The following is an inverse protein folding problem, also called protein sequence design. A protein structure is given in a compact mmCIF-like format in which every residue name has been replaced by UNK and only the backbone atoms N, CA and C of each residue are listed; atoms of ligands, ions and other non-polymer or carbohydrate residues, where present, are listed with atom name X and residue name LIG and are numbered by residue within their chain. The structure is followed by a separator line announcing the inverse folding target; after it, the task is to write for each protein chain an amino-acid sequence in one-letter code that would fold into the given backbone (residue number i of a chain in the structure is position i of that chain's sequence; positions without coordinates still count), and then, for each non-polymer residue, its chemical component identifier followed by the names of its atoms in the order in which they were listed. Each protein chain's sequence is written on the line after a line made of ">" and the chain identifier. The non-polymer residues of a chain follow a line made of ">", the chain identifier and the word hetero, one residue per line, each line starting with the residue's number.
data_IF_012465685441
#
_entry.id   IF_012465685441
#
_cell.length_a   1.000
_cell.length_b   1.000
_cell.length_c   1.000
_cell.angle_alpha   90.00
_cell.angle_beta   90.00
_cell.angle_gamma   90.00
#
_symmetry.space_group_name_H-M   'P 1'
#
loop_
_entity.id
_entity.type
_entity.pdbx_description
1 polymer ?
#
# COMPACT_ATOMS: atom_id res chain seq x y z
N UNK A 1 0.63 24.04 17.53
CA UNK A 1 1.32 23.54 16.63
C UNK A 1 0.24 24.19 15.46
N UNK A 2 -1.20 23.75 15.44
CA UNK A 2 -2.08 23.98 14.00
C UNK A 2 -2.55 26.04 13.67
N UNK A 3 -1.91 26.44 14.97
CA UNK A 3 -2.26 28.35 14.87
C UNK A 3 -0.79 28.54 14.77
N UNK A 4 0.15 28.07 14.65
CA UNK A 4 1.29 28.43 14.58
C UNK A 4 1.75 27.83 12.73
N UNK A 5 1.42 26.97 12.22
CA UNK A 5 1.33 26.65 10.92
C UNK A 5 0.15 27.37 10.39
N UNK A 6 -0.45 28.09 10.78
CA UNK A 6 -1.48 28.90 9.96
C UNK A 6 -1.08 30.21 9.47
N UNK A 7 -0.52 30.58 11.01
CA UNK A 7 0.39 31.89 11.10
C UNK A 7 1.54 31.95 10.33
N UNK A 8 2.50 30.79 9.91
CA UNK A 8 3.58 30.60 9.00
C UNK A 8 3.19 30.60 7.90
N UNK A 9 2.02 30.24 7.27
CA UNK A 9 1.43 30.30 6.15
C UNK A 9 0.82 31.61 5.60
N UNK A 10 -0.32 31.79 6.67
CA UNK A 10 -0.79 33.64 6.09
C UNK A 10 -0.24 34.74 6.77
N UNK A 11 0.96 34.48 7.63
CA UNK A 11 1.46 35.31 8.32
C UNK A 11 0.71 35.69 10.13
N UNK A 12 1.71 36.25 10.55
CA UNK A 12 1.76 36.26 11.88
C UNK A 12 0.29 37.58 12.45
N UNK A 13 0.26 38.59 11.75
CA UNK A 13 -1.03 39.34 11.70
C UNK A 13 -2.20 39.17 11.39
N UNK A 14 -2.43 38.47 10.51
CA UNK A 14 -3.28 37.85 9.82
C UNK A 14 -4.36 36.64 10.60
N UNK A 15 -3.59 35.47 11.09
CA UNK A 15 -4.22 35.05 12.25
C UNK A 15 -4.08 35.10 13.68
N UNK A 16 -5.55 35.29 14.23
CA UNK A 16 -5.62 35.49 15.64
C UNK A 16 -7.06 34.13 16.35
N UNK A 17 -6.40 33.70 17.36
CA UNK A 17 -7.74 33.04 17.66
C UNK A 17 -8.72 34.13 18.50
N UNK A 18 -9.71 33.14 18.09
CA UNK A 18 -11.15 33.70 18.03
C UNK A 18 -12.17 32.76 19.12
N UNK A 19 -13.10 33.32 20.31
CA UNK A 19 -14.00 32.76 20.90
C UNK A 19 -14.98 32.00 19.43
N UNK A 20 -15.41 30.92 19.84
CA UNK A 20 -16.99 30.39 19.35
C UNK A 20 -18.05 29.99 20.73
N UNK A 21 -18.82 30.02 19.76
CA UNK A 21 -19.87 30.18 20.46
C UNK A 21 -20.31 28.73 21.07
N UNK A 22 -19.85 27.81 21.72
CA UNK A 22 -20.04 26.62 22.01
C UNK A 22 -21.46 25.97 22.95
N UNK A 23 -22.17 26.84 23.37
CA UNK A 23 -22.87 26.62 24.23
C UNK A 23 -24.11 25.56 23.76
N UNK A 24 -24.19 25.85 21.87
CA UNK A 24 -25.52 25.12 21.61
C UNK A 24 -25.00 23.84 20.70
N UNK A 25 -24.00 23.89 21.24
CA UNK A 25 -23.19 22.62 20.25
C UNK A 25 -23.36 21.33 21.00
N UNK A 26 -24.48 19.97 19.87
CA UNK A 26 -24.88 18.98 20.39
C UNK A 26 -23.52 18.34 20.79
N UNK A 27 -23.91 17.50 22.21
CA UNK A 27 -23.21 16.67 22.94
C UNK A 27 -22.34 15.45 21.97
N UNK A 28 -23.26 14.73 20.83
CA UNK A 28 -22.39 14.14 19.57
C UNK A 28 -21.18 14.88 19.29
N UNK A 29 -21.43 16.28 18.83
CA UNK A 29 -20.79 17.10 18.14
C UNK A 29 -19.79 17.06 18.65
N UNK A 30 -19.79 17.67 20.13
CA UNK A 30 -18.94 17.70 21.11
C UNK A 30 -17.57 16.74 21.68
N UNK A 31 -18.01 15.59 21.41
CA UNK A 31 -17.92 14.07 21.74
C UNK A 31 -16.96 13.95 20.90
N UNK A 32 -17.35 13.96 19.51
CA UNK A 32 -16.64 13.59 18.54
C UNK A 32 -15.33 14.66 17.57
N UNK A 33 -15.69 16.16 17.94
CA UNK A 33 -14.61 16.81 17.40
C UNK A 33 -14.02 17.78 18.61
N UNK A 34 -13.04 18.39 18.39
CA UNK A 34 -12.50 19.31 19.51
C UNK A 34 -12.77 20.43 18.68
N UNK A 35 -13.23 22.03 18.39
CA UNK A 35 -13.45 22.82 18.26
C UNK A 35 -12.46 23.77 18.29
N UNK A 36 -11.88 25.09 17.75
CA UNK A 36 -11.34 25.60 18.17
C UNK A 36 -11.72 26.99 17.02
N UNK A 37 -11.43 28.35 17.11
CA UNK A 37 -12.21 29.39 16.67
C UNK A 37 -10.30 30.06 16.48
N UNK A 38 -10.68 30.21 14.98
CA UNK A 38 -9.45 31.08 14.58
C UNK A 38 -9.71 31.94 13.31
N UNK A 39 -9.55 33.38 13.85
CA UNK A 39 -9.83 34.70 12.74
C UNK A 39 -8.74 34.49 11.05
N UNK A 40 -9.00 34.41 10.30
CA UNK A 40 -8.13 34.21 9.29
C UNK A 40 -8.08 36.16 8.16
N UNK A 41 -7.75 36.72 8.22
CA UNK A 41 -7.81 37.88 7.46
C UNK A 41 -9.37 38.46 8.30
N UNK A 42 -9.30 38.53 9.22
CA UNK A 42 -10.38 39.18 9.74
C UNK A 42 -11.84 38.37 9.45
N UNK A 43 -11.59 36.95 9.07
CA UNK A 43 -13.26 36.08 8.77
C UNK A 43 -12.77 34.85 10.02
N UNK A 44 -13.77 34.52 10.87
CA UNK A 44 -13.88 33.25 11.63
C UNK A 44 -14.09 32.43 11.16
N UNK A 45 -13.39 31.33 11.49
CA UNK A 45 -13.75 29.85 11.32
C UNK A 45 -13.55 28.74 12.72
N UNK A 46 -14.87 27.93 12.49
CA UNK A 46 -14.38 26.86 13.44
C UNK A 46 -13.60 25.43 13.05
N UNK A 47 -12.15 25.34 13.58
CA UNK A 47 -11.51 24.24 13.48
C UNK A 47 -12.12 22.75 14.00
N UNK A 48 -12.25 21.96 13.32
CA UNK A 48 -13.13 20.85 13.83
C UNK A 48 -11.46 19.83 13.83
N UNK A 49 -11.32 19.60 14.77
CA UNK A 49 -10.16 18.40 14.88
C UNK A 49 -10.96 17.16 15.80
N UNK A 50 -10.76 15.86 14.78
CA UNK A 50 -10.92 14.57 15.56
C UNK A 50 -10.66 14.03 16.91
N UNK A 51 -11.34 13.59 17.89
CA UNK A 51 -10.87 13.28 18.63
C UNK A 51 -10.76 11.44 18.64
N UNK A 52 -11.45 10.99 17.55
CA UNK A 52 -11.04 9.63 17.33
C UNK A 52 -11.07 9.09 15.71
N UNK A 53 -11.14 8.31 15.20
CA UNK A 53 -11.17 7.97 13.58
C UNK A 53 -11.82 8.46 12.91
N UNK A 54 -11.09 9.36 12.17
CA UNK A 54 -12.43 10.07 11.09
C UNK A 54 -13.06 9.26 10.24
N UNK A 55 -14.31 9.73 10.21
CA UNK A 55 -15.31 9.20 9.21
C UNK A 55 -16.11 9.85 8.33
N UNK A 56 -15.24 9.89 7.23
CA UNK A 56 -15.91 10.90 6.05
C UNK A 56 -17.09 11.22 6.27
N UNK A 57 -17.65 10.38 5.66
CA UNK A 57 -19.36 9.93 5.68
C UNK A 57 -20.58 10.86 6.45
N UNK A 58 -19.63 10.70 7.96
CA UNK A 58 -20.59 11.34 9.12
C UNK A 58 -19.99 12.56 9.27
N UNK A 59 -19.05 12.95 8.27
CA UNK A 59 -18.51 14.46 9.36
C UNK A 59 -18.79 15.13 7.57
N UNK A 60 -19.07 14.80 6.67
CA UNK A 60 -20.12 15.68 5.50
C UNK A 60 -21.35 16.65 6.09
N UNK A 61 -22.14 15.26 6.95
CA UNK A 61 -23.36 15.75 7.62
C UNK A 61 -23.20 16.74 9.06
N UNK A 62 -21.97 16.13 9.91
CA UNK A 62 -21.94 16.96 10.85
C UNK A 62 -21.31 18.23 10.81
N UNK A 63 -20.59 18.22 9.96
CA UNK A 63 -19.82 19.78 9.40
C UNK A 63 -20.91 20.76 9.14
N UNK A 64 -22.11 20.53 7.95
CA UNK A 64 -22.93 21.47 7.54
C UNK A 64 -24.00 21.50 9.09
N UNK A 65 -23.97 20.82 9.93
CA UNK A 65 -24.90 21.03 11.11
C UNK A 65 -23.98 22.03 12.26
N UNK A 66 -22.75 21.79 12.31
CA UNK A 66 -22.12 22.85 12.95
C UNK A 66 -21.71 23.97 12.80
N UNK A 67 -21.61 24.10 11.42
CA UNK A 67 -21.71 25.22 10.79
C UNK A 67 -23.22 26.09 10.78
N UNK A 68 -24.28 25.73 10.82
CA UNK A 68 -25.26 25.92 10.85
C UNK A 68 -25.83 26.67 12.68
N UNK A 69 -25.00 26.04 13.21
CA UNK A 69 -25.09 26.60 15.15
C UNK A 69 -23.87 27.52 15.07
N UNK A 70 -23.19 27.31 14.67
CA UNK A 70 -21.69 28.33 15.10
C UNK A 70 -21.90 29.82 14.15
N UNK A 71 -22.61 29.42 13.04
CA UNK A 71 -22.78 30.59 12.23
C UNK A 71 -21.43 30.88 11.30
N UNK A 72 -20.43 30.25 11.38
CA UNK A 72 -19.00 30.32 10.93
C UNK A 72 -18.29 29.14 10.13
N UNK A 73 -18.02 29.11 9.00
CA UNK A 73 -17.17 27.96 8.13
C UNK A 73 -16.57 27.13 8.89
N UNK A 74 -17.02 25.80 9.00
CA UNK A 74 -16.60 24.13 9.62
C UNK A 74 -15.09 24.19 8.84
N UNK A 75 -13.89 24.12 9.51
CA UNK A 75 -12.34 23.13 8.70
C UNK A 75 -11.76 22.01 9.12
N UNK A 76 -11.97 21.39 8.88
CA UNK A 76 -11.66 19.86 9.27
C UNK A 76 -9.83 20.30 9.45
N UNK A 77 -9.79 20.08 10.93
CA UNK A 77 -8.44 19.71 11.09
C UNK A 77 -7.67 18.56 11.54
N UNK A 78 -7.06 17.89 10.57
CA UNK A 78 -6.59 16.58 10.68
C UNK A 78 -4.75 16.65 10.53
N UNK A 79 -4.62 15.77 11.17
CA UNK A 79 -2.96 15.11 11.67
C UNK A 79 -2.41 14.40 11.01
N UNK A 80 -3.07 13.61 9.36
CA UNK A 80 -2.96 12.83 8.57
C UNK A 80 -4.16 12.28 8.07
N UNK A 81 -4.26 12.70 6.50
CA UNK A 81 -5.24 12.34 5.70
C UNK A 81 -4.66 11.05 4.72
N UNK A 82 -5.44 10.34 4.76
CA UNK A 82 -5.08 9.52 3.41
C UNK A 82 -5.43 10.00 2.15
N UNK A 83 -4.54 9.56 1.29
CA UNK A 83 -5.16 9.85 -0.38
C UNK A 83 -6.04 10.47 -1.07
N UNK A 84 -7.01 9.28 -0.71
CA UNK A 84 -8.76 8.99 -0.86
C UNK A 84 -9.23 9.37 0.17
N UNK A 85 -9.00 9.67 0.78
CA UNK A 85 -9.87 10.94 2.02
C UNK A 85 -9.89 12.81 1.37
N UNK A 86 -8.62 12.76 1.17
CA UNK A 86 -8.46 13.99 0.39
C UNK A 86 -8.62 14.20 -0.63
N UNK A 87 -8.65 13.40 -1.72
CA UNK A 87 -9.74 13.41 -2.81
C UNK A 87 -11.02 13.65 -3.14
N UNK A 88 -11.41 12.76 -1.70
CA UNK A 88 -12.93 12.80 -1.61
C UNK A 88 -13.60 13.86 -0.99
N UNK A 89 -12.42 14.80 0.26
CA UNK A 89 -13.13 16.20 0.57
C UNK A 89 -12.92 17.28 -0.28
N UNK A 90 -12.36 17.13 -1.11
CA UNK A 90 -11.80 18.14 -2.52
C UNK A 90 -12.66 18.30 -3.37
N UNK A 91 -13.45 16.91 -3.71
CA UNK A 91 -14.28 16.57 -4.99
C UNK A 91 -15.54 16.82 -4.10
N UNK A 92 -15.64 17.01 -2.48
CA UNK A 92 -17.22 17.45 -2.02
C UNK A 92 -16.90 18.90 -1.74
N UNK A 93 -16.04 19.82 -1.42
CA UNK A 93 -15.77 21.20 -1.63
C UNK A 93 -15.38 21.14 0.00
N UNK A 94 -15.35 20.27 0.76
CA UNK A 94 -15.35 20.08 2.19
C UNK A 94 -13.74 20.73 2.92
N UNK A 95 -13.58 21.68 3.52
CA UNK A 95 -12.48 22.68 3.36
C UNK A 95 -11.40 21.94 4.61
N UNK A 96 -10.31 21.74 4.86
CA UNK A 96 -9.92 21.19 5.54
C UNK A 96 -8.26 21.59 5.86
N UNK A 97 -7.28 21.51 6.55
CA UNK A 97 -5.83 21.58 7.19
C UNK A 97 -5.34 19.81 7.53
N UNK A 98 -4.45 20.13 6.67
CA UNK A 98 -3.35 18.86 7.68
C UNK A 98 -2.38 19.49 7.79
N UNK A 99 -2.28 20.01 8.99
CA UNK A 99 -0.48 21.08 9.33
C UNK A 99 0.53 20.36 8.26
N UNK A 100 1.28 20.99 7.82
CA UNK A 100 2.57 20.79 7.58
C UNK A 100 2.70 19.74 6.03
N UNK A 101 1.39 19.83 6.03
CA UNK A 101 1.13 19.24 4.07
C UNK A 101 0.28 19.93 3.05
N UNK A 102 -1.02 20.44 3.87
CA UNK A 102 -1.75 20.45 2.88
C UNK A 102 -2.70 21.66 3.31
N UNK A 103 -3.38 22.45 2.77
CA UNK A 103 -4.58 23.34 2.98
C UNK A 103 -5.44 23.71 1.88
N UNK A 104 -6.41 23.41 1.61
CA UNK A 104 -7.45 23.51 1.39
C UNK A 104 -8.46 24.40 1.97
N UNK A 105 -8.60 25.45 1.56
CA UNK A 105 -9.92 26.28 1.91
C UNK A 105 -10.04 27.42 0.97
N UNK A 106 -11.13 26.78 -0.03
CA UNK A 106 -11.92 27.48 -1.18
C UNK A 106 -12.12 28.88 -0.52
N UNK A 107 -12.73 29.04 0.36
CA UNK A 107 -13.69 30.09 0.67
C UNK A 107 -12.58 31.22 1.00
N UNK A 108 -11.42 31.18 1.19
CA UNK A 108 -10.25 31.93 1.33
C UNK A 108 -10.02 31.97 -0.84
N UNK A 109 -10.08 31.27 -1.50
CA UNK A 109 -9.13 31.35 -2.47
C UNK A 109 -7.87 30.83 -2.71
N UNK A 110 -8.04 29.77 -1.53
CA UNK A 110 -6.75 28.91 -1.13
C UNK A 110 -6.18 27.19 -1.34
N UNK A 111 -5.73 27.32 -2.33
CA UNK A 111 -5.34 25.83 -2.33
C UNK A 111 -3.86 25.62 -2.15
N UNK A 112 -3.12 25.45 -1.04
CA UNK A 112 -2.32 25.15 -1.10
C UNK A 112 -1.40 24.05 -0.67
N UNK A 113 -0.57 22.96 -1.83
CA UNK A 113 -0.13 21.56 -1.17
C UNK A 113 1.39 22.38 -0.68
N UNK A 114 1.76 22.22 0.14
CA UNK A 114 3.42 22.16 1.15
C UNK A 114 4.46 21.31 -0.09
N UNK A 115 4.89 21.73 -1.20
CA UNK A 115 5.52 21.17 -1.88
C UNK A 115 6.91 21.01 -1.49
N UNK A 116 7.27 21.77 -0.02
CA UNK A 116 8.98 21.09 0.16
C UNK A 116 8.94 19.64 0.86
N UNK A 117 8.18 19.10 0.71
CA UNK A 117 8.72 17.47 0.80
C UNK A 117 7.75 16.17 0.13
N UNK A 118 7.12 17.19 -0.86
CA UNK A 118 6.55 16.21 -1.93
C UNK A 118 6.97 15.88 -2.98
N UNK A 119 8.70 15.08 -3.18
CA UNK A 119 8.67 14.42 -3.95
C UNK A 119 7.43 13.13 -3.60
N UNK A 120 6.32 13.10 -4.79
CA UNK A 120 5.40 12.64 -4.86
C UNK A 120 5.55 11.26 -3.78
N UNK A 121 4.35 11.68 -2.38
CA UNK A 121 4.10 10.36 -1.34
C UNK A 121 2.55 10.73 -1.80
N UNK A 122 2.31 9.86 -3.20
CA UNK A 122 1.05 9.14 -3.33
C UNK A 122 0.95 8.43 -2.53
N UNK A 123 -0.09 8.10 -1.50
CA UNK A 123 -0.12 7.31 0.06
C UNK A 123 -0.28 5.71 -0.92
N UNK A 124 0.80 4.97 -0.56
CA UNK A 124 0.92 3.76 -1.22
C UNK A 124 -0.77 2.96 -0.74
N UNK A 125 -1.31 3.04 -1.48
CA UNK A 125 -2.30 2.12 -0.97
C UNK A 125 -2.30 0.68 -1.39
N UNK A 126 -1.56 0.54 -2.66
CA UNK A 126 -0.86 -1.14 -2.84
C UNK A 126 0.57 -0.85 -3.52
N UNK A 127 1.43 -1.72 -3.01
CA UNK A 127 2.48 -1.82 -3.75
C UNK A 127 3.09 -1.62 -5.14
N UNK A 128 3.96 -1.48 -5.70
CA UNK A 128 4.12 -1.63 -7.05
C UNK A 128 4.95 -2.93 -6.93
N UNK A 129 4.63 -3.78 -8.05
CA UNK A 129 6.11 -4.92 -7.90
C UNK A 129 7.44 -4.93 -7.63
N UNK A 130 8.22 -3.80 -8.13
CA UNK A 130 9.25 -3.18 -7.41
C UNK A 130 9.68 -2.91 -6.01
N UNK A 131 8.16 -2.12 -4.91
CA UNK A 131 8.35 -2.18 -4.14
C UNK A 131 8.37 -3.27 -2.62
N UNK A 132 7.27 -4.21 -3.79
CA UNK A 132 6.93 -5.84 -3.06
C UNK A 132 8.06 -6.52 -3.09
N UNK A 133 9.02 -6.43 -4.28
CA UNK A 133 10.03 -7.04 -4.31
C UNK A 133 11.52 -6.56 -2.91
N UNK A 134 11.03 -5.19 -3.17
CA UNK A 134 12.29 -4.88 -2.01
C UNK A 134 11.80 -5.69 -0.51
N UNK A 135 10.34 -5.18 -0.17
CA UNK A 135 10.02 -6.20 1.01
C UNK A 135 9.62 -7.57 1.31
N UNK A 136 9.89 -8.30 0.20
CA UNK A 136 10.32 -9.38 0.18
C UNK A 136 11.70 -9.91 0.09
N UNK A 137 12.39 -9.03 -0.51
CA UNK A 137 13.83 -8.94 0.21
C UNK A 137 13.78 -9.41 1.20
N UNK A 138 13.30 -7.70 2.13
CA UNK A 138 14.13 -8.24 3.60
C UNK A 138 13.24 -8.75 4.76
N UNK A 139 12.02 -9.70 4.39
CA UNK A 139 11.56 -11.08 4.91
C UNK A 139 12.20 -12.46 4.34
N UNK A 140 13.20 -12.44 3.06
CA UNK A 140 13.40 -13.73 3.39
C UNK A 140 15.26 -14.22 3.31
N UNK A 141 15.64 -12.30 3.69
CA UNK A 141 17.08 -12.32 3.93
C UNK A 141 17.22 -12.44 5.20
N UNK A 142 18.33 -12.58 6.08
CA UNK A 142 18.92 -12.28 7.15
C UNK A 142 18.48 -11.24 7.83
N UNK A 143 17.78 -10.73 8.94
CA UNK A 143 18.01 -9.36 9.32
C UNK A 143 19.53 -8.71 9.86
N UNK A 144 19.76 -7.93 8.99
CA UNK A 144 21.07 -7.07 9.14
C UNK A 144 20.45 -5.93 8.22
N UNK A 145 21.75 -4.91 8.10
CA UNK A 145 22.10 -3.65 7.29
C UNK A 145 22.00 -4.13 5.75
N UNK A 146 21.47 -3.61 5.04
CA UNK A 146 21.56 -3.77 3.57
C UNK A 146 21.97 -2.39 2.50
N UNK A 147 22.28 -2.63 1.81
CA UNK A 147 22.84 -1.53 0.85
C UNK A 147 21.59 -1.85 -0.36
N UNK A 148 21.32 -0.43 -1.36
CA UNK A 148 20.85 -0.64 -2.32
C UNK A 148 21.04 -1.18 -3.68
N UNK A 149 22.96 -1.62 -3.20
CA UNK A 149 23.65 -2.42 -4.33
C UNK A 149 23.45 -4.07 -3.70
N UNK A 150 23.49 -4.31 -2.70
CA UNK A 150 23.05 -5.52 -2.35
C UNK A 150 21.49 -6.17 -2.47
N UNK A 151 20.35 -5.46 -2.64
CA UNK A 151 19.36 -5.69 -2.89
C UNK A 151 18.98 -5.61 -4.24
N UNK A 152 19.58 -4.68 -4.89
CA UNK A 152 19.57 -5.04 -6.43
C UNK A 152 20.26 -6.05 -7.30
N UNK A 153 21.16 -6.93 -6.60
CA UNK A 153 21.84 -7.99 -7.07
C UNK A 153 20.88 -9.03 -6.60
N UNK A 154 20.49 -8.79 -5.58
CA UNK A 154 19.23 -10.40 -5.07
C UNK A 154 18.20 -10.20 -6.20
N UNK A 155 17.78 -8.32 -6.50
CA UNK A 155 16.06 -8.68 -6.73
C UNK A 155 16.55 -8.66 -8.18
N UNK A 156 17.67 -8.52 -9.02
CA UNK A 156 17.60 -8.34 -10.15
C UNK A 156 17.07 -6.50 -10.52
N UNK A 157 15.95 -6.14 -9.34
CA UNK A 157 15.83 -4.37 -9.71
C UNK A 157 16.82 -4.03 -10.36
N UNK A 158 17.23 -2.55 -11.04
CA UNK A 158 18.40 -1.89 -11.60
C UNK A 158 18.30 -0.60 -9.61
N UNK A 159 19.33 -0.07 -9.31
CA UNK A 159 19.71 0.75 -8.31
C UNK A 159 18.49 1.49 -8.51
N UNK A 160 18.06 2.36 -9.22
CA UNK A 160 17.09 3.44 -8.95
C UNK A 160 15.86 3.01 -8.68
N UNK A 161 15.33 1.71 -9.03
CA UNK A 161 13.85 0.82 -8.89
C UNK A 161 14.00 0.44 -7.28
N UNK A 162 15.13 -0.08 -6.96
CA UNK A 162 15.71 0.13 -5.71
C UNK A 162 15.18 0.57 -4.42
N UNK A 163 16.02 1.90 -4.92
CA UNK A 163 16.14 2.90 -4.18
C UNK A 163 14.61 4.04 -4.10
N UNK A 164 13.80 4.11 -4.86
CA UNK A 164 12.45 4.47 -4.72
C UNK A 164 11.69 3.13 -4.21
N UNK A 165 11.91 1.94 -4.61
CA UNK A 165 11.72 0.61 -3.37
C UNK A 165 11.63 1.04 -2.04
N UNK A 166 12.88 1.21 -1.54
CA UNK A 166 13.56 1.13 0.11
C UNK A 166 12.56 2.63 0.45
N UNK A 167 13.04 3.76 -0.51
CA UNK A 167 12.29 5.09 -0.16
C UNK A 167 10.82 4.85 0.43
N UNK A 168 10.28 4.06 -0.40
CA UNK A 168 8.70 4.11 0.16
C UNK A 168 8.37 3.28 0.92
N UNK A 169 9.63 2.23 1.41
CA UNK A 169 9.16 1.52 2.68
C UNK A 169 9.40 2.29 3.85
N UNK A 170 10.78 2.98 3.41
CA UNK A 170 10.87 4.24 4.74
C UNK A 170 9.61 5.00 5.06
N UNK A 171 9.15 5.77 3.78
CA UNK A 171 7.90 6.33 4.04
C UNK A 171 6.87 5.92 5.09
N UNK A 172 6.93 4.44 4.84
CA UNK A 172 5.71 3.66 5.36
C UNK A 172 6.34 3.50 6.99
N UNK A 173 7.11 4.13 7.57
CA UNK A 173 8.14 3.66 8.75
C UNK A 173 8.37 2.44 9.14
N UNK A 174 8.67 1.54 7.57
CA UNK A 174 8.59 -0.26 7.54
C UNK A 174 10.42 -0.59 7.75
N UNK A 175 11.23 0.79 7.40
CA UNK A 175 12.72 0.41 7.23
C UNK A 175 13.09 1.69 7.98
N UNK A 176 14.38 1.24 8.83
CA UNK A 176 15.44 2.63 9.16
C UNK A 176 16.42 2.49 8.07
N UNK A 177 17.08 4.13 8.30
CA UNK A 177 18.40 4.05 7.39
C UNK A 177 19.42 4.78 8.01
N UNK A 178 20.50 3.99 8.25
CA UNK A 178 21.46 4.75 8.88
C UNK A 178 22.47 4.91 7.53
N UNK A 179 22.87 6.00 7.76
CA UNK A 179 23.76 7.01 7.09
C UNK A 179 24.92 6.72 7.03
N UNK A 180 25.80 5.99 6.32
CA UNK A 180 27.50 5.72 6.79
C UNK A 180 28.15 6.78 5.51
N UNK A 181 28.81 7.79 5.49
CA UNK A 181 29.87 8.56 4.18
C UNK A 181 28.80 9.02 3.13
N UNK A 182 28.94 8.35 2.16
CA UNK A 182 27.85 8.32 1.25
C UNK A 182 26.91 7.43 0.63
N UNK A 183 27.21 6.16 1.24
CA UNK A 183 25.82 4.87 1.77
C UNK A 183 25.41 4.85 2.25
N UNK A 184 23.67 4.45 2.27
CA UNK A 184 22.38 4.05 2.94
C UNK A 184 22.78 2.89 3.06
N UNK A 185 22.36 2.34 4.69
CA UNK A 185 21.97 1.43 5.08
C UNK A 185 20.85 1.08 5.27
N UNK A 186 20.15 0.00 4.93
CA UNK A 186 18.30 -0.08 5.40
C UNK A 186 18.43 -1.66 6.54
N UNK A 187 17.36 -1.61 7.16
CA UNK A 187 17.16 -2.64 8.15
C UNK A 187 15.63 -2.56 8.55
N UNK A 188 14.72 -3.39 8.69
CA UNK A 188 13.38 -2.87 9.37
C UNK A 188 13.86 -2.98 10.43
N UNK A 189 12.75 -2.26 11.14
CA UNK A 189 12.38 -1.30 12.02
C UNK A 189 11.90 -2.40 13.28
N UNK A 190 11.22 -3.26 12.71
CA UNK A 190 10.74 -4.71 13.84
C UNK A 190 11.17 -5.77 13.24
N UNK A 191 10.59 -6.80 14.65
CA UNK A 191 10.44 -8.59 13.78
C UNK A 191 10.35 -8.74 12.26
N UNK A 192 10.74 -9.71 11.78
CA UNK A 192 9.66 -10.11 10.30
C UNK A 192 8.39 -10.41 10.54
N UNK A 193 8.03 -10.99 11.40
CA UNK A 193 6.64 -10.62 11.69
C UNK A 193 5.35 -9.62 12.05
N UNK A 194 6.15 -8.41 12.41
CA UNK A 194 5.58 -7.37 12.61
C UNK A 194 5.62 -6.97 11.42
N UNK A 195 6.77 -7.46 10.57
CA UNK A 195 7.15 -6.05 9.48
C UNK A 195 6.07 -6.49 8.20
N UNK A 196 5.94 -8.22 7.98
CA UNK A 196 4.50 -8.61 7.83
C UNK A 196 3.54 -8.51 7.79
N UNK A 197 2.95 -8.54 9.08
CA UNK A 197 1.76 -7.82 9.83
C UNK A 197 1.24 -6.42 8.93
N UNK A 198 2.65 -5.79 9.39
CA UNK A 198 2.62 -4.22 8.36
C UNK A 198 2.08 -3.68 7.39
N UNK A 199 2.89 -4.70 6.12
CA UNK A 199 3.40 -4.99 4.53
C UNK A 199 1.83 -5.77 4.03
N UNK A 200 0.87 -6.11 4.83
CA UNK A 200 -0.49 -6.95 4.38
C UNK A 200 -1.33 -6.38 3.87
N UNK A 201 -1.45 -5.36 3.97
CA UNK A 201 -2.92 -4.61 3.60
C UNK A 201 -2.31 -3.49 1.66
N UNK A 202 -0.84 -3.92 2.05
CA UNK A 202 -0.34 -3.23 0.61
C UNK A 202 0.27 -4.49 -0.14
N UNK A 203 0.20 -5.75 0.22
CA UNK A 203 0.37 -6.86 -1.11
C UNK A 203 -0.45 -6.96 -1.74
N UNK A 204 0.33 -7.29 -3.40
CA UNK A 204 -0.71 -7.29 -3.99
C UNK A 204 0.00 -8.70 -4.85
N UNK A 205 -1.40 -9.39 -5.46
CA UNK A 205 -0.90 -10.77 -6.40
C UNK A 205 0.11 -10.64 -7.28
N UNK A 206 1.24 -11.47 -7.24
CA UNK A 206 1.96 -11.44 -8.35
C UNK A 206 1.57 -12.08 -9.75
N UNK A 207 0.39 -12.40 -9.67
CA UNK A 207 -0.17 -13.18 -11.29
C UNK A 207 -0.94 -11.65 -11.99
N UNK A 208 0.02 -11.49 -13.28
CA UNK A 208 -1.07 -11.11 -14.12
C UNK A 208 -2.00 -11.41 -15.14
N UNK A 209 -1.67 -12.55 -15.70
CA UNK A 209 -2.33 -13.19 -16.14
C UNK A 209 -2.42 -14.98 -16.23
N UNK A 210 -3.39 -15.94 -16.45
CA UNK A 210 -3.31 -17.05 -16.50
C UNK A 210 -4.08 -17.56 -17.90
N UNK A 211 -2.40 -18.49 -18.70
CA UNK A 211 -2.56 -19.35 -19.99
C UNK A 211 -2.22 -20.59 -20.03
N UNK A 212 -2.57 -21.37 -21.04
CA UNK A 212 -2.54 -22.56 -21.13
C UNK A 212 -0.98 -22.69 -22.59
N UNK A 213 -0.46 -24.00 -22.11
CA UNK A 213 0.46 -24.40 -23.03
C UNK A 213 0.73 -25.87 -22.79
N UNK A 214 1.26 -26.42 -23.81
CA UNK A 214 1.60 -28.05 -23.68
C UNK A 214 3.13 -28.19 -22.41
N UNK A 215 2.86 -28.97 -21.90
CA UNK A 215 3.76 -29.05 -20.76
C UNK A 215 5.09 -29.63 -21.48
N UNK A 216 5.58 -29.90 -22.66
CA UNK A 216 7.00 -29.60 -23.06
C UNK A 216 7.78 -28.71 -23.35
N UNK A 217 6.91 -27.23 -23.70
CA UNK A 217 6.92 -25.73 -23.97
C UNK A 217 7.58 -25.48 -22.31
N UNK A 218 6.82 -25.98 -21.38
CA UNK A 218 7.78 -25.16 -19.61
C UNK A 218 8.57 -26.08 -19.36
N UNK A 219 9.17 -27.30 -19.08
CA UNK A 219 9.56 -28.31 -18.69
C UNK A 219 10.97 -27.90 -18.29
N UNK A 220 11.64 -26.59 -18.87
CA UNK A 220 13.10 -25.92 -18.41
C UNK A 220 13.00 -24.61 -17.58
N UNK A 221 11.68 -23.63 -17.91
CA UNK A 221 11.81 -22.82 -17.79
C UNK A 221 10.43 -22.14 -16.77
N UNK A 222 9.29 -22.98 -16.22
CA UNK A 222 8.35 -22.71 -15.50
C UNK A 222 8.88 -22.98 -13.85
N UNK A 223 8.46 -22.11 -13.18
CA UNK A 223 8.74 -22.70 -11.57
C UNK A 223 7.09 -23.03 -11.00
N UNK A 224 7.19 -24.39 -10.43
CA UNK A 224 6.04 -24.44 -10.03
C UNK A 224 5.39 -23.58 -8.91
N UNK A 225 4.06 -23.30 -9.26
CA UNK A 225 3.12 -22.32 -8.55
C UNK A 225 1.49 -22.97 -8.20
N UNK A 226 0.63 -21.88 -7.84
CA UNK A 226 -0.61 -22.53 -7.96
C UNK A 226 -0.52 -24.13 -6.79
N UNK A 227 -1.69 -24.40 -7.29
CA UNK A 227 -1.94 -25.93 -6.73
C UNK A 227 -0.44 -26.58 -6.74
N UNK A 228 0.03 -26.72 -7.87
CA UNK A 228 1.51 -27.76 -8.07
C UNK A 228 2.40 -27.51 -6.72
N UNK A 229 2.44 -25.81 -6.63
CA UNK A 229 3.47 -25.70 -5.68
C UNK A 229 2.70 -25.85 -4.35
N UNK A 230 1.79 -25.49 -3.93
CA UNK A 230 0.75 -25.61 -2.76
C UNK A 230 0.87 -27.55 -2.28
N UNK A 231 0.60 -27.99 -2.61
CA UNK A 231 0.34 -29.62 -2.82
C UNK A 231 2.04 -30.28 -2.38
N UNK A 232 2.99 -29.05 -2.71
CA UNK A 232 4.35 -29.68 -2.47
C UNK A 232 4.62 -29.22 -0.87
N UNK A 233 4.14 -28.02 -0.38
CA UNK A 233 4.64 -27.45 0.52
C UNK A 233 3.42 -27.44 1.67
N UNK A 234 2.55 -28.38 1.30
CA UNK A 234 1.11 -28.52 2.07
C UNK A 234 0.73 -29.83 2.07
N UNK A 235 -0.35 -30.47 2.72
CA UNK A 235 -1.17 -31.20 2.39
C UNK A 235 -1.99 -31.82 1.42
N UNK A 236 -2.66 -30.45 0.90
CA UNK A 236 -3.38 -30.29 -0.27
C UNK A 236 -3.39 -31.03 -1.76
N UNK A 237 -4.11 -31.63 -2.05
CA UNK A 237 -3.88 -32.84 -3.44
C UNK A 237 -4.37 -31.56 -4.84
N UNK A 238 -2.65 -32.42 -5.12
CA UNK A 238 -2.49 -31.01 -6.80
C UNK A 238 -3.61 -31.36 -7.97
N UNK A 239 -3.63 -30.07 -8.52
CA UNK A 239 -4.75 -30.28 -9.45
C UNK A 239 -4.42 -31.03 -10.52
N UNK A 240 -5.55 -31.40 -11.26
CA UNK A 240 -5.44 -32.38 -12.63
C UNK A 240 -4.26 -31.38 -13.71
N UNK A 241 -4.49 -30.08 -13.74
CA UNK A 241 -3.49 -29.08 -15.08
C UNK A 241 -2.26 -28.60 -13.67
N UNK A 242 -1.13 -29.00 -13.92
CA UNK A 242 0.03 -28.68 -13.26
C UNK A 242 0.37 -27.15 -13.63
N UNK A 243 0.74 -26.37 -12.25
CA UNK A 243 0.64 -25.09 -12.87
C UNK A 243 1.80 -24.49 -12.86
N UNK A 244 2.10 -23.61 -13.39
CA UNK A 244 4.25 -22.64 -13.63
C UNK A 244 4.16 -21.53 -13.30
N UNK A 245 4.65 -20.79 -12.76
CA UNK A 245 5.08 -19.52 -12.54
C UNK A 245 6.12 -19.35 -13.48
N UNK A 246 6.44 -18.18 -14.75
CA UNK A 246 7.02 -17.65 -15.70
C UNK A 246 7.00 -15.66 -15.12
N UNK A 247 8.35 -15.49 -15.83
CA UNK A 247 8.72 -13.96 -15.62
C UNK A 247 7.98 -13.34 -17.16
N UNK A 248 7.29 -12.45 -17.29
CA UNK A 248 7.19 -11.44 -18.83
C UNK A 248 8.22 -11.59 -19.65
N UNK A 249 9.39 -11.44 -19.15
CA UNK A 249 10.41 -12.15 -20.63
C UNK A 249 10.61 -13.54 -20.95
N UNK A 250 10.09 -14.51 -19.80
CA UNK A 250 10.15 -15.44 -20.52
C UNK A 250 8.98 -16.06 -21.26
N UNK A 251 7.49 -15.59 -20.52
CA UNK A 251 6.39 -15.41 -21.42
C UNK A 251 6.48 -15.10 -23.02
N UNK A 252 7.19 -14.09 -23.25
CA UNK A 252 7.08 -13.58 -24.76
C UNK A 252 8.00 -14.75 -25.33
N UNK A 253 8.76 -15.15 -25.01
CA UNK A 253 9.80 -16.71 -25.45
C UNK A 253 8.70 -17.79 -25.86
N UNK A 254 7.55 -18.07 -25.07
CA UNK A 254 7.11 -19.08 -25.32
C UNK A 254 5.12 -18.76 -25.97
N UNK A 255 4.89 -17.26 -26.25
CA UNK A 255 3.79 -16.53 -26.01
C UNK A 255 3.34 -17.30 -27.46
N UNK A 256 3.62 -17.76 -28.19
CA UNK A 256 2.83 -18.39 -29.79
C UNK A 256 2.53 -19.86 -29.14
N UNK A 257 2.94 -20.47 -28.05
CA UNK A 257 2.63 -21.86 -28.20
C UNK A 257 1.67 -21.58 -27.04
N UNK A 258 1.22 -20.68 -26.32
CA UNK A 258 0.53 -20.78 -25.28
C UNK A 258 -1.33 -20.05 -25.73
N UNK A 259 -2.45 -20.44 -24.80
CA UNK A 259 -3.73 -20.79 -25.19
C UNK A 259 -4.36 -20.02 -24.08
N UNK A 260 -5.25 -19.55 -24.54
CA UNK A 260 -6.17 -18.48 -23.10
C UNK A 260 -7.30 -19.60 -22.71
N UNK A 261 -7.16 -21.05 -23.22
CA UNK A 261 -8.18 -21.91 -22.86
C UNK A 261 -7.40 -23.11 -22.81
N UNK A 262 -7.70 -24.26 -21.92
CA UNK A 262 -7.30 -25.66 -21.99
C UNK A 262 -7.79 -26.38 -23.38
N UNK A 263 -9.60 -26.49 -23.40
CA UNK A 263 -10.41 -26.43 -24.52
C UNK A 263 -9.46 -26.28 -26.19
N UNK A 264 -8.82 -25.47 -26.28
CA UNK A 264 -7.85 -25.12 -27.10
C UNK A 264 -6.70 -26.07 -27.54
N UNK A 265 -6.46 -27.10 -26.66
CA UNK A 265 -5.45 -28.16 -26.86
C UNK A 265 -6.26 -29.37 -27.38
N UNK A 266 -5.21 -30.34 -28.17
CA UNK A 266 -6.13 -31.67 -28.54
C UNK A 266 -5.89 -32.57 -27.35
N UNK A 267 -7.10 -33.57 -26.77
CA UNK A 267 -7.50 -34.69 -25.70
C UNK A 267 -6.06 -34.84 -25.22
N UNK A 268 -4.95 -35.66 -26.37
CA UNK A 268 -3.53 -36.29 -26.28
C UNK A 268 -2.76 -35.06 -25.94
N UNK A 269 -3.08 -33.73 -25.73
CA UNK A 269 -2.00 -33.29 -24.93
C UNK A 269 -1.81 -32.89 -22.95
N UNK A 270 -0.22 -33.19 -23.04
CA UNK A 270 -0.56 -32.97 -21.61
C UNK A 270 -0.32 -31.01 -21.61
N UNK A 271 -1.80 -30.63 -21.06
CA UNK A 271 -1.80 -29.27 -21.19
C UNK A 271 -1.23 -28.81 -19.36
N UNK A 272 -0.55 -27.73 -19.54
CA UNK A 272 0.09 -27.06 -18.19
C UNK A 272 -0.52 -25.80 -18.04
N UNK A 273 -0.99 -25.38 -17.20
CA UNK A 273 -1.19 -24.13 -16.63
C UNK A 273 0.14 -22.85 -16.07
N UNK A 274 0.21 -21.82 -17.21
CA UNK A 274 0.99 -21.05 -17.37
C UNK A 274 0.65 -19.31 -16.26
N UNK A 275 1.13 -19.33 -15.09
CA UNK A 275 0.82 -17.59 -14.34
C UNK A 275 2.09 -16.72 -14.96
N UNK A 276 1.78 -15.99 -15.55
CA UNK A 276 2.73 -14.89 -15.98
C UNK A 276 2.92 -13.88 -15.04
N UNK A 277 3.91 -13.84 -14.35
CA UNK A 277 4.27 -12.93 -13.24
C UNK A 277 4.72 -11.43 -13.28
N UNK A 278 4.45 -10.49 -12.06
CA UNK A 278 4.60 -9.16 -12.57
C UNK A 278 5.97 -8.89 -12.02
N UNK A 279 7.05 -9.76 -11.71
CA UNK A 279 8.26 -9.95 -11.15
C UNK A 279 8.57 -11.25 -11.59
N UNK A 280 10.07 -11.58 -11.41
CA UNK A 280 10.84 -13.28 -11.84
C UNK A 280 10.46 -13.85 -10.69
N UNK A 281 9.18 -14.93 -10.76
CA UNK A 281 9.59 -15.89 -10.04
C UNK A 281 10.57 -16.91 -9.34
N UNK A 282 11.47 -16.43 -10.05
CA UNK A 282 12.75 -17.20 -9.10
C UNK A 282 13.46 -16.82 -8.33
N UNK A 283 13.13 -16.00 -7.96
CA UNK A 283 14.56 -14.62 -7.02
C UNK A 283 14.24 -15.14 -5.67
N UNK A 284 13.10 -15.61 -5.23
CA UNK A 284 12.92 -16.15 -3.63
C UNK A 284 12.39 -17.35 -3.99
N UNK A 285 12.10 -18.36 -4.90
CA UNK A 285 12.58 -19.57 -4.82
C UNK A 285 13.48 -20.59 -4.17
N UNK A 286 12.52 -21.74 -3.62
CA UNK A 286 12.65 -22.40 -2.98
C UNK A 286 11.98 -24.30 -3.52
N UNK A 287 13.30 -24.82 -3.24
CA UNK A 287 12.96 -26.35 -3.69
C UNK A 287 12.38 -26.70 -5.25
N UNK A 288 12.15 -25.62 -6.31
CA UNK A 288 11.99 -25.48 -7.43
C UNK A 288 10.11 -24.56 -7.78
N UNK A 289 9.75 -24.52 -6.30
CA UNK A 289 8.67 -23.83 -5.98
C UNK A 289 8.83 -22.19 -5.86
N UNK A 290 7.89 -21.47 -6.27
CA UNK A 290 7.73 -19.89 -6.24
C UNK A 290 7.55 -19.57 -4.28
N UNK A 291 8.09 -18.61 -4.25
CA UNK A 291 8.24 -18.49 -2.43
C UNK A 291 7.27 -18.03 -2.20
N UNK A 292 7.19 -18.28 -0.94
CA UNK A 292 5.25 -19.24 -0.03
C UNK A 292 4.51 -17.70 0.08
N UNK A 293 4.81 -16.61 0.42
CA UNK A 293 4.21 -15.33 0.70
C UNK A 293 3.45 -15.18 -0.90
N UNK A 294 4.61 -15.21 -2.15
CA UNK A 294 3.88 -14.80 -3.29
C UNK A 294 2.98 -15.83 -4.14
N UNK A 295 3.45 -17.37 -3.49
CA UNK A 295 2.38 -17.78 -3.79
C UNK A 295 0.94 -17.84 -3.20
N UNK A 296 1.26 -17.92 -1.53
CA UNK A 296 -0.14 -17.12 -0.86
C UNK A 296 -1.51 -16.14 -1.46
N UNK A 297 -0.34 -15.51 -2.13
CA UNK A 297 -1.13 -13.77 -2.70
C UNK A 297 -1.47 -14.58 -4.12
N UNK A 298 -0.85 -15.37 -5.02
CA UNK A 298 -1.16 -16.28 -6.14
C UNK A 298 -2.68 -16.51 -5.61
N UNK A 299 -3.47 -17.02 -4.92
CA UNK A 299 -4.70 -17.46 -4.43
C UNK A 299 -5.89 -16.46 -4.24
N UNK A 300 -5.18 -14.60 -3.83
CA UNK A 300 -6.33 -14.18 -3.28
C UNK A 300 -7.45 -13.55 -4.56
N UNK A 301 -7.49 -14.10 -5.32
CA UNK A 301 -8.95 -14.01 -6.00
C UNK A 301 -9.89 -15.59 -6.16
N UNK A 302 -9.17 -16.39 -5.71
CA UNK A 302 -9.32 -18.03 -5.06
C UNK A 302 -10.18 -17.90 -4.43
N UNK A 303 -11.56 -18.35 -4.61
CA UNK A 303 -12.71 -18.72 -3.23
C UNK A 303 -12.30 -20.38 -2.72
N UNK A 304 -11.97 -20.88 -2.85
CA UNK A 304 -11.92 -22.40 -2.78
C UNK A 304 -11.77 -22.43 -1.59
N UNK A 305 -12.51 -23.34 -0.90
CA UNK A 305 -12.72 -23.30 0.64
C UNK A 305 -11.68 -24.84 1.10
N UNK A 306 -11.30 -25.44 -0.10
CA UNK A 306 -10.45 -26.47 -0.27
C UNK A 306 -8.74 -25.83 0.51
N UNK A 307 -8.63 -24.67 0.01
CA UNK A 307 -7.19 -23.86 0.27
C UNK A 307 -7.16 -22.93 1.25
N UNK A 308 -8.02 -23.01 2.24
CA UNK A 308 -8.13 -22.04 3.38
C UNK A 308 -6.96 -22.66 4.28
N UNK A 309 -7.24 -23.70 4.55
CA UNK A 309 -6.51 -24.44 5.59
C UNK A 309 -4.90 -24.40 5.38
N UNK A 310 -5.01 -24.89 3.95
CA UNK A 310 -3.09 -24.82 3.54
C UNK A 310 -2.49 -23.47 3.16
N UNK A 311 -3.19 -22.30 2.99
CA UNK A 311 -2.85 -21.01 2.86
C UNK A 311 -3.11 -20.75 4.35
N UNK A 312 -3.31 -21.23 5.42
CA UNK A 312 -2.92 -20.92 6.79
C UNK A 312 -1.75 -21.47 7.09
N UNK A 313 -1.77 -22.87 6.92
CA UNK A 313 -0.20 -23.27 7.28
C UNK A 313 0.76 -22.83 6.47
N UNK A 314 0.51 -22.28 5.00
CA UNK A 314 1.59 -22.00 4.50
C UNK A 314 2.19 -20.18 4.77
N UNK A 315 1.33 -20.03 5.47
CA UNK A 315 0.96 -18.24 6.72
C UNK A 315 2.08 -18.57 7.78
N UNK A 316 1.75 -19.63 8.64
CA UNK A 316 2.24 -19.98 9.53
C UNK A 316 3.98 -20.44 9.57
N UNK A 317 3.97 -20.73 8.28
CA UNK A 317 5.36 -21.40 8.02
C UNK A 317 6.49 -19.94 7.75
N UNK A 318 5.57 -18.47 7.27
CA UNK A 318 6.08 -17.34 6.89
C UNK A 318 6.62 -17.03 7.86
N UNK A 319 5.72 -17.53 8.96
CA UNK A 319 5.84 -16.69 10.27
C UNK A 319 7.12 -16.91 10.92
N UNK A 320 7.48 -18.69 10.87
CA UNK A 320 8.46 -18.69 11.96
C UNK A 320 9.40 -19.11 10.96
N UNK A 321 9.87 -19.12 9.96
CA UNK A 321 11.17 -18.36 9.29
C UNK A 321 11.26 -17.31 9.50
#
# INVERSE_FOLDING_TARGET
>A
MLLEYLKKIFGEQAVKECDLNLRWLPLYLSNTYRFYGISIYNKAYAFARPQSTLNLKSYKVQEKKAEAILSVPVVLCADKLMFQQRENLINSGVEFVEPGKQIYMPSLGVVLNDKRNSADTKSIEKFTPQIQLCALFFLYKKEKEYTAKEISETTGLNVMAVSRGVSALTELELLSVRKASRTNYYTIKASKNKFLESIKDYLISPVLKRVYTDGKTILNVGIKSGYTALSQLTSVVDDSIQTYAVSKTTYKLIESNCRESSDMFSLNDKIVKIEVWKYDPTIFMVDNCVDRLSLYLSFAKDNDERTEESLEELMKEINNG
#
